data_IF_555241881790
#
_entry.id   IF_555241881790
#
_cell.length_a   1.000
_cell.length_b   1.000
_cell.length_c   1.000
_cell.angle_alpha   90.00
_cell.angle_beta   90.00
_cell.angle_gamma   90.00
#
_symmetry.space_group_name_H-M   'P 1'
#
loop_
_entity.id
_entity.type
_entity.pdbx_description
1 polymer ?
#
# COMPACT_ATOMS: atom_id res chain seq x y z
N UNK A 1 11.02 6.79 29.31
CA UNK A 1 10.23 6.15 28.35
C UNK A 1 10.11 6.29 27.06
N UNK A 2 10.94 5.52 25.95
CA UNK A 2 10.84 5.84 24.78
C UNK A 2 10.00 5.31 23.69
N UNK A 3 9.39 5.32 22.87
CA UNK A 3 8.59 4.34 21.35
C UNK A 3 9.56 4.57 20.50
N UNK A 4 9.85 3.39 20.06
CA UNK A 4 10.34 2.63 18.95
C UNK A 4 9.55 2.21 17.96
N UNK A 5 9.60 3.14 16.83
CA UNK A 5 9.01 2.58 15.32
C UNK A 5 9.82 1.78 14.90
N UNK A 6 9.89 -0.07 14.27
CA UNK A 6 10.57 -0.76 13.62
C UNK A 6 9.67 -1.05 12.72
N UNK A 7 10.60 -0.80 10.88
CA UNK A 7 9.80 -1.26 10.13
C UNK A 7 11.03 -1.99 9.34
N UNK A 8 10.80 -3.26 8.32
CA UNK A 8 11.67 -3.57 7.27
C UNK A 8 12.38 -2.64 6.37
N UNK A 9 11.45 -1.88 5.82
CA UNK A 9 11.84 -0.58 4.62
C UNK A 9 11.12 0.67 4.95
N UNK A 10 11.88 1.91 5.14
CA UNK A 10 11.46 3.16 4.86
C UNK A 10 11.69 3.68 3.76
N UNK A 11 10.26 3.97 2.75
CA UNK A 11 10.61 4.44 1.26
C UNK A 11 9.76 5.72 0.75
N UNK A 12 10.27 6.52 -0.06
CA UNK A 12 9.34 7.62 -0.14
C UNK A 12 7.82 7.38 -0.85
N UNK A 13 7.02 8.04 -0.50
CA UNK A 13 5.59 7.67 -1.35
C UNK A 13 5.01 6.21 -1.20
N UNK A 14 5.29 5.63 0.02
CA UNK A 14 5.00 4.36 0.40
C UNK A 14 4.02 4.18 1.46
N UNK A 15 2.78 3.99 1.36
CA UNK A 15 1.79 3.59 2.83
C UNK A 15 2.10 3.25 4.03
N UNK A 16 3.05 2.35 4.08
CA UNK A 16 3.53 1.76 5.76
C UNK A 16 5.00 2.92 5.84
N UNK A 17 5.07 3.66 5.21
CA UNK A 17 5.93 4.16 5.70
C UNK A 17 5.34 5.71 6.01
N UNK A 18 4.65 6.12 5.04
CA UNK A 18 3.61 7.14 5.10
C UNK A 18 3.04 7.22 7.25
N UNK A 19 2.52 6.05 7.28
CA UNK A 19 1.62 5.71 8.13
C UNK A 19 2.73 5.98 9.50
N UNK A 20 4.16 5.29 9.29
CA UNK A 20 4.92 5.34 10.14
C UNK A 20 5.10 6.68 10.29
N UNK A 21 5.26 7.61 9.73
CA UNK A 21 5.77 8.93 9.66
C UNK A 21 4.88 9.76 10.55
N UNK A 22 3.60 9.65 9.82
CA UNK A 22 2.31 10.52 10.47
C UNK A 22 1.95 9.66 11.97
N UNK A 23 1.96 8.70 12.54
CA UNK A 23 2.26 8.00 13.49
C UNK A 23 3.40 8.78 14.36
N UNK A 24 4.39 8.91 13.88
CA UNK A 24 5.86 9.28 14.92
C UNK A 24 5.57 11.04 15.23
N UNK A 25 4.86 11.92 14.19
CA UNK A 25 4.40 13.45 14.74
C UNK A 25 3.17 12.80 15.88
N UNK A 26 2.31 12.18 15.67
CA UNK A 26 1.65 12.01 17.15
C UNK A 26 2.22 11.57 18.21
N UNK A 27 2.91 10.82 18.22
CA UNK A 27 3.87 10.00 19.36
C UNK A 27 4.16 11.21 20.11
N UNK A 28 5.23 12.31 19.21
CA UNK A 28 5.77 13.83 19.63
C UNK A 28 5.14 14.63 20.09
N UNK A 29 3.70 14.49 19.24
CA UNK A 29 2.87 15.63 19.84
C UNK A 29 2.08 15.08 21.40
N UNK A 30 2.17 14.01 21.39
CA UNK A 30 2.03 13.37 23.10
C UNK A 30 2.46 13.85 24.10
N UNK A 31 4.24 13.95 23.70
CA UNK A 31 4.97 14.78 24.94
C UNK A 31 5.84 13.22 25.16
N UNK A 32 6.07 12.53 24.07
CA UNK A 32 7.10 10.99 24.07
C UNK A 32 8.06 11.07 23.49
N UNK A 33 9.26 10.58 23.89
CA UNK A 33 10.28 10.48 22.57
C UNK A 33 9.89 9.52 21.76
N UNK A 34 10.24 9.61 20.78
CA UNK A 34 10.27 8.61 19.36
C UNK A 34 11.13 8.74 18.83
N UNK A 35 11.49 7.39 17.89
CA UNK A 35 12.85 7.19 17.14
C UNK A 35 12.42 6.11 15.78
N UNK A 36 12.68 6.50 14.66
CA UNK A 36 12.23 5.33 13.62
C UNK A 36 13.27 4.64 13.21
N UNK A 37 13.26 3.02 13.42
CA UNK A 37 14.39 1.98 12.75
C UNK A 37 14.21 1.45 11.59
N UNK A 38 14.55 1.20 10.34
CA UNK A 38 14.30 0.51 9.37
C UNK A 38 15.74 -0.37 8.96
N UNK A 39 16.09 -1.37 8.43
CA UNK A 39 16.79 -2.54 7.60
C UNK A 39 16.83 -1.55 6.33
N UNK A 40 16.14 -1.28 5.50
CA UNK A 40 16.50 -0.92 4.32
C UNK A 40 15.99 1.18 4.30
N UNK A 41 16.59 2.24 4.28
CA UNK A 41 16.07 3.60 3.90
C UNK A 41 16.48 3.93 2.60
N UNK A 42 15.47 4.29 1.87
CA UNK A 42 15.01 4.91 0.51
C UNK A 42 16.24 6.21 0.46
N UNK A 43 17.17 6.21 -0.69
CA UNK A 43 17.67 7.77 -0.29
C UNK A 43 17.06 8.51 -0.56
N UNK A 44 15.66 9.06 -0.98
CA UNK A 44 14.79 10.15 -1.24
C UNK A 44 14.48 10.37 -0.09
N UNK A 45 14.15 9.44 1.49
CA UNK A 45 13.87 9.41 2.28
C UNK A 45 15.15 10.61 3.13
N UNK A 46 14.53 11.81 3.79
CA UNK A 46 15.56 13.38 4.51
C UNK A 46 16.47 12.76 5.80
N UNK A 47 17.29 13.08 5.64
CA UNK A 47 18.66 12.61 6.91
C UNK A 47 18.19 12.73 7.95
N UNK A 48 18.03 11.81 8.57
CA UNK A 48 17.82 11.93 10.62
C UNK A 48 16.38 11.48 10.48
N UNK A 49 15.53 11.14 9.40
CA UNK A 49 14.08 10.78 9.58
C UNK A 49 14.22 9.33 10.19
N UNK A 50 15.26 8.74 9.95
CA UNK A 50 15.29 6.84 10.32
C UNK A 50 16.54 6.64 10.85
N UNK A 51 16.94 5.78 11.38
CA UNK A 51 18.01 5.13 11.72
C UNK A 51 18.26 3.88 10.97
N UNK A 52 19.29 3.13 10.50
CA UNK A 52 19.17 2.14 10.12
C UNK A 52 19.38 1.03 11.28
N UNK A 53 18.43 -0.23 11.36
CA UNK A 53 18.54 -0.84 12.43
C UNK A 53 19.41 -1.34 13.00
N UNK A 54 20.63 -1.70 12.46
CA UNK A 54 21.38 -2.14 13.08
C UNK A 54 22.22 -1.33 14.28
N UNK A 55 22.02 -0.09 14.53
CA UNK A 55 21.95 1.01 14.88
C UNK A 55 21.05 1.01 16.02
N UNK A 56 20.43 0.27 16.02
CA UNK A 56 19.28 0.18 17.38
C UNK A 56 20.25 -0.49 18.92
N UNK A 57 20.29 0.45 19.47
CA UNK A 57 20.87 0.28 20.91
C UNK A 57 20.15 -0.92 21.79
N UNK A 58 20.53 -0.91 23.06
CA UNK A 58 19.45 -1.38 24.09
C UNK A 58 18.16 -0.89 24.54
N UNK A 59 17.37 -2.00 24.43
CA UNK A 59 15.90 -0.99 24.66
C UNK A 59 15.67 -1.71 26.21
N UNK A 60 15.51 -0.35 26.90
CA UNK A 60 14.58 -0.73 28.28
C UNK A 60 13.36 -1.35 28.36
N UNK A 61 13.38 -1.93 29.43
CA UNK A 61 12.08 -2.54 29.83
C UNK A 61 10.67 -1.17 29.59
N UNK A 62 11.16 -0.48 30.04
CA UNK A 62 10.00 0.63 30.37
C UNK A 62 9.61 1.45 28.94
N UNK A 63 10.80 0.70 27.67
CA UNK A 63 10.36 1.60 26.05
C UNK A 63 8.82 0.78 25.81
N UNK A 64 8.55 1.36 24.35
CA UNK A 64 7.92 0.54 23.64
C UNK A 64 8.78 0.80 22.51
N UNK A 65 8.25 -1.03 21.70
CA UNK A 65 8.35 -1.03 20.08
C UNK A 65 6.99 -1.26 19.54
N UNK A 66 7.12 -0.40 18.66
CA UNK A 66 6.05 -0.42 17.80
C UNK A 66 6.89 -0.94 16.49
N UNK A 67 6.46 -2.06 15.85
CA UNK A 67 6.56 -2.47 14.69
C UNK A 67 5.53 -2.58 14.16
N UNK A 68 6.19 -1.78 12.88
CA UNK A 68 5.20 -1.87 11.72
C UNK A 68 5.59 -3.22 10.41
N UNK A 69 4.41 -3.82 10.36
CA UNK A 69 5.02 -5.65 9.97
C UNK A 69 4.13 -5.20 8.84
N UNK A 70 4.74 -5.80 7.53
CA UNK A 70 4.21 -5.59 5.83
C UNK A 70 5.17 -6.72 4.99
N UNK A 71 5.95 -6.84 5.64
CA UNK A 71 6.95 -8.13 5.25
C UNK A 71 7.46 -9.00 6.04
N UNK A 72 8.49 -10.14 5.77
CA UNK A 72 9.74 -10.74 6.82
C UNK A 72 10.86 -9.93 6.94
N UNK A 73 11.42 -10.31 7.84
CA UNK A 73 12.24 -9.22 8.46
C UNK A 73 13.53 -9.52 9.48
N UNK A 74 14.55 -9.10 9.22
CA UNK A 74 15.26 -9.61 10.86
C UNK A 74 15.14 -9.23 11.94
N UNK A 75 14.08 -7.51 11.80
CA UNK A 75 13.20 -7.06 13.12
C UNK A 75 11.94 -8.58 13.70
N UNK A 76 11.27 -9.53 12.98
CA UNK A 76 10.54 -10.46 13.17
C UNK A 76 11.83 -11.16 13.91
N UNK A 77 12.48 -11.65 13.59
CA UNK A 77 14.11 -12.83 13.96
C UNK A 77 13.88 -11.84 15.03
N UNK A 78 14.85 -10.94 15.58
CA UNK A 78 14.77 -10.71 16.61
C UNK A 78 14.02 -10.25 17.61
N UNK A 79 12.56 -10.24 17.00
CA UNK A 79 11.59 -9.72 18.06
C UNK A 79 11.99 -10.40 19.73
N UNK A 80 12.25 -11.51 19.54
CA UNK A 80 12.36 -12.05 21.17
C UNK A 80 13.35 -11.27 22.20
N UNK A 81 14.47 -11.01 21.87
CA UNK A 81 15.10 -10.05 22.51
C UNK A 81 14.92 -8.48 22.45
N UNK A 82 13.62 -8.40 22.57
CA UNK A 82 13.02 -7.23 23.04
C UNK A 82 12.18 -7.63 24.69
N UNK A 83 12.66 -6.84 25.61
CA UNK A 83 11.98 -7.28 27.03
C UNK A 83 11.48 -6.24 27.38
N UNK A 84 10.54 -5.06 26.43
CA UNK A 84 9.86 -4.15 26.44
C UNK A 84 8.56 -4.47 26.45
N UNK A 85 7.47 -3.90 26.05
CA UNK A 85 6.30 -3.81 25.74
C UNK A 85 6.47 -3.73 24.16
N UNK A 86 5.44 -4.86 23.59
CA UNK A 86 5.93 -5.18 21.96
C UNK A 86 4.43 -4.63 21.29
N UNK A 87 4.50 -3.85 20.34
CA UNK A 87 3.13 -3.26 19.92
C UNK A 87 3.32 -3.79 17.87
N UNK A 88 2.75 -4.68 17.34
CA UNK A 88 3.12 -5.17 15.82
C UNK A 88 1.48 -3.99 15.39
N UNK A 89 1.34 -2.57 14.63
CA UNK A 89 0.92 -2.88 12.85
C UNK A 89 1.21 -3.66 11.99
N UNK A 90 -0.04 -4.44 11.86
CA UNK A 90 -0.25 -5.19 10.75
C UNK A 90 -0.62 -4.76 9.80
N UNK A 91 0.21 -4.18 8.80
CA UNK A 91 0.03 -3.89 7.21
C UNK A 91 -0.21 -4.72 5.93
N UNK A 92 -0.70 -6.04 6.17
CA UNK A 92 -0.62 -7.22 5.34
C UNK A 92 0.62 -7.50 5.08
N UNK A 93 0.50 -9.27 4.90
CA UNK A 93 1.54 -9.21 3.73
C UNK A 93 0.66 -10.00 2.48
N UNK A 94 1.31 -10.00 1.78
CA UNK A 94 0.59 -10.20 -0.04
C UNK A 94 0.70 -11.68 0.56
N UNK A 95 -0.38 -12.79 -0.36
CA UNK A 95 -0.19 -13.97 -0.30
C UNK A 95 0.76 -14.27 -1.35
N UNK A 96 2.43 -15.41 -1.04
CA UNK A 96 3.28 -15.68 -1.73
C UNK A 96 3.06 -15.73 -3.24
N UNK A 97 1.97 -16.79 -3.60
CA UNK A 97 1.53 -17.46 -4.67
C UNK A 97 0.91 -16.51 -5.77
N UNK A 98 1.01 -14.98 -5.75
CA UNK A 98 0.28 -13.95 -6.70
C UNK A 98 1.97 -13.78 -7.71
N UNK A 99 3.18 -14.00 -6.52
CA UNK A 99 4.75 -13.74 -7.32
C UNK A 99 4.69 -14.96 -8.17
N UNK A 100 4.38 -16.32 -7.53
CA UNK A 100 5.29 -17.68 -8.13
C UNK A 100 5.66 -17.62 -9.69
N UNK A 101 4.96 -17.17 -10.24
CA UNK A 101 5.18 -16.84 -11.78
C UNK A 101 6.01 -16.24 -12.47
N UNK A 102 5.82 -15.22 -11.66
CA UNK A 102 6.36 -13.78 -11.95
C UNK A 102 7.41 -13.25 -11.62
N UNK A 103 7.92 -13.77 -9.77
CA UNK A 103 8.98 -13.08 -9.14
C UNK A 103 9.39 -14.18 -8.30
N UNK A 104 11.01 -15.12 -8.59
CA UNK A 104 11.10 -16.18 -7.65
C UNK A 104 11.59 -15.63 -6.39
N UNK A 105 12.04 -14.40 -6.39
CA UNK A 105 12.67 -13.31 -5.19
C UNK A 105 11.55 -12.93 -4.14
N UNK A 106 10.77 -12.50 -4.73
CA UNK A 106 9.64 -12.05 -4.04
C UNK A 106 8.56 -13.28 -3.80
N UNK A 107 8.34 -14.36 -4.45
CA UNK A 107 7.70 -15.51 -4.11
C UNK A 107 8.35 -16.18 -2.63
N UNK A 108 9.75 -16.18 -2.36
CA UNK A 108 10.43 -16.33 -1.64
C UNK A 108 10.70 -15.56 -0.13
N UNK A 109 10.60 -14.62 -0.45
CA UNK A 109 10.52 -13.22 0.83
C UNK A 109 8.86 -13.08 1.29
N UNK A 110 8.13 -13.29 0.25
CA UNK A 110 6.70 -13.09 0.71
C UNK A 110 6.24 -14.44 1.51
N UNK A 111 7.02 -15.80 1.05
CA UNK A 111 6.79 -16.92 1.89
C UNK A 111 7.43 -16.85 3.01
N UNK A 112 8.70 -16.71 3.34
CA UNK A 112 9.05 -16.69 4.37
C UNK A 112 8.46 -15.13 5.93
N UNK A 113 8.02 -14.38 5.25
CA UNK A 113 7.38 -13.04 6.06
C UNK A 113 6.17 -14.26 6.17
N UNK A 114 5.58 -14.33 5.67
CA UNK A 114 4.21 -15.16 6.23
C UNK A 114 4.14 -16.28 7.08
N UNK A 115 5.96 -17.13 7.08
CA UNK A 115 6.09 -17.85 8.21
C UNK A 115 6.98 -17.36 9.47
N UNK A 116 7.55 -16.05 9.34
CA UNK A 116 8.27 -15.46 10.57
C UNK A 116 6.70 -14.40 10.93
N UNK A 117 5.63 -14.06 10.53
CA UNK A 117 4.16 -13.66 11.13
C UNK A 117 3.43 -14.52 11.98
N UNK A 118 3.93 -15.69 12.08
CA UNK A 118 2.92 -16.87 12.46
C UNK A 118 3.82 -16.80 14.10
N UNK A 119 5.10 -16.71 13.52
CA UNK A 119 5.97 -17.17 14.97
C UNK A 119 6.01 -15.77 16.03
N UNK A 120 5.48 -15.14 15.41
CA UNK A 120 5.40 -13.45 16.47
C UNK A 120 3.98 -13.66 17.10
N UNK A 121 2.90 -14.22 16.80
CA UNK A 121 1.85 -14.69 18.04
C UNK A 121 2.03 -14.71 18.89
N UNK A 122 2.59 -15.53 19.46
CA UNK A 122 3.09 -15.61 21.40
C UNK A 122 3.98 -14.88 21.62
N UNK A 123 4.52 -13.72 21.17
CA UNK A 123 5.55 -12.70 21.37
C UNK A 123 4.99 -11.27 21.30
N UNK A 124 3.56 -11.29 21.12
CA UNK A 124 3.34 -9.55 20.90
C UNK A 124 2.57 -9.32 22.43
N UNK A 125 2.58 -8.04 22.59
CA UNK A 125 1.88 -8.12 23.86
C UNK A 125 0.63 -7.20 23.62
N UNK A 126 0.70 -6.49 21.89
CA UNK A 126 -0.94 -5.84 21.93
C UNK A 126 -0.59 -6.06 19.66
N UNK A 127 -1.69 -5.80 19.49
CA UNK A 127 -1.74 -5.74 17.82
C UNK A 127 -2.62 -4.54 17.72
N UNK A 128 -2.28 -4.03 16.78
CA UNK A 128 -2.91 -2.91 15.67
C UNK A 128 -2.95 -3.38 14.08
N UNK A 129 -4.38 -3.47 13.88
CA UNK A 129 -4.64 -4.25 12.78
C UNK A 129 -5.06 -2.88 11.45
N UNK A 130 -4.83 -2.87 9.97
CA UNK A 130 -5.19 -1.50 9.49
C UNK A 130 -6.63 -1.72 8.90
N UNK A 131 -7.21 -2.86 9.01
CA UNK A 131 -9.15 -3.37 8.92
C UNK A 131 -9.27 -4.33 9.72
N UNK A 132 -10.66 -4.16 9.38
CA UNK A 132 -11.45 -5.71 10.03
C UNK A 132 -10.73 -7.07 9.68
N UNK A 133 -10.46 -6.48 7.96
CA UNK A 133 -9.66 -8.09 7.27
C UNK A 133 -8.97 -8.12 7.83
N UNK A 134 -7.92 -7.65 8.04
CA UNK A 134 -6.45 -7.92 8.80
C UNK A 134 -6.49 -8.49 10.00
N UNK A 135 -7.45 -7.58 10.81
CA UNK A 135 -7.52 -8.39 12.17
C UNK A 135 -7.80 -9.83 12.42
N UNK A 136 -9.08 -10.20 11.29
CA UNK A 136 -9.29 -11.39 11.16
C UNK A 136 -8.29 -12.56 10.90
N UNK A 137 -7.00 -11.84 9.79
CA UNK A 137 -6.29 -12.63 9.54
C UNK A 137 -5.24 -12.71 10.53
N UNK A 138 -5.06 -11.82 11.46
CA UNK A 138 -3.88 -11.64 12.69
C UNK A 138 -4.43 -13.16 13.24
N UNK A 139 -5.98 -13.33 13.66
CA UNK A 139 -6.35 -14.14 14.21
C UNK A 139 -6.47 -15.40 13.54
N UNK A 140 -6.50 -15.76 12.76
CA UNK A 140 -6.07 -16.65 11.85
C UNK A 140 -5.01 -17.51 12.01
N UNK A 141 -3.81 -16.13 11.76
CA UNK A 141 -2.29 -16.65 12.28
C UNK A 141 -1.87 -16.91 13.71
N UNK A 142 -2.69 -17.63 14.75
CA UNK A 142 -2.85 -17.53 16.13
C UNK A 142 -2.38 -16.56 16.78
N UNK A 143 -2.55 -14.87 16.63
CA UNK A 143 -2.47 -13.97 17.44
C UNK A 143 -3.70 -14.27 18.55
N UNK A 144 -3.71 -13.96 20.18
CA UNK A 144 -4.32 -13.99 21.12
C UNK A 144 -4.23 -12.70 21.55
N UNK A 145 -3.30 -12.01 21.48
CA UNK A 145 -2.95 -10.57 22.52
C UNK A 145 -4.72 -9.83 21.55
N UNK A 146 -4.98 -8.79 22.70
CA UNK A 146 -5.98 -7.86 22.13
C UNK A 146 -5.26 -7.25 20.76
N UNK A 147 -6.13 -7.33 19.75
CA UNK A 147 -6.20 -7.02 18.44
C UNK A 147 -7.50 -5.49 18.39
N UNK A 148 -7.06 -4.25 18.75
CA UNK A 148 -7.94 -3.21 17.80
C UNK A 148 -7.57 -2.82 15.80
N UNK A 149 -7.86 -2.36 15.22
CA UNK A 149 -8.19 -1.57 14.19
C UNK A 149 -8.58 -0.33 14.00
N UNK A 150 -7.07 0.18 13.33
CA UNK A 150 -6.88 1.42 13.20
C UNK A 150 -6.56 1.84 12.10
N UNK A 151 -7.13 2.51 10.82
CA UNK A 151 -6.87 2.81 9.53
C UNK A 151 -5.79 3.06 9.47
N UNK A 152 -4.50 3.19 8.18
CA UNK A 152 -3.71 3.87 7.83
C UNK A 152 -4.02 5.08 8.04
N UNK A 153 -2.97 6.27 8.53
CA UNK A 153 -3.16 7.61 9.08
C UNK A 153 -2.91 8.46 7.51
N UNK A 154 -3.60 8.68 7.10
CA UNK A 154 -3.39 9.76 5.88
C UNK A 154 -3.09 11.34 6.29
N UNK A 155 -2.36 11.92 5.14
CA UNK A 155 -2.12 12.91 5.84
C UNK A 155 -2.83 13.88 4.82
N UNK A 156 -4.22 14.01 5.09
CA UNK A 156 -4.90 14.98 3.92
C UNK A 156 -4.72 16.19 3.11
N UNK A 157 -4.13 16.51 4.52
CA UNK A 157 -3.14 18.34 3.92
C UNK A 157 -2.70 18.07 2.30
N UNK A 158 -1.65 16.84 2.28
CA UNK A 158 -1.16 16.68 1.28
C UNK A 158 -1.63 16.66 -0.15
N UNK A 159 -3.48 16.24 0.05
CA UNK A 159 -3.64 16.14 -1.16
C UNK A 159 -4.36 17.47 -1.57
N UNK A 160 -4.44 18.44 -1.13
CA UNK A 160 -4.71 19.88 -1.41
C UNK A 160 -3.42 20.68 -2.27
N UNK A 161 -2.10 20.11 -1.82
CA UNK A 161 -1.27 20.82 -2.69
C UNK A 161 -1.60 21.31 -4.60
N UNK A 162 -0.65 21.77 -5.02
CA UNK A 162 -0.78 22.14 -6.15
C UNK A 162 -0.52 20.77 -7.13
N UNK A 163 -1.76 20.31 -8.45
CA UNK A 163 -1.41 19.22 -8.99
C UNK A 163 -0.54 19.79 -9.90
N UNK A 164 -0.13 18.88 -10.76
CA UNK A 164 1.03 19.30 -12.44
C UNK A 164 -0.04 19.54 -13.17
N UNK A 165 -0.11 20.78 -13.58
CA UNK A 165 -0.51 21.59 -14.46
C UNK A 165 -0.05 20.74 -16.09
N UNK A 166 0.28 20.04 -16.63
CA UNK A 166 0.83 19.54 -17.26
C UNK A 166 -0.20 18.24 -18.24
N UNK A 167 -0.03 17.30 -16.75
CA UNK A 167 -1.18 16.41 -16.68
C UNK A 167 -2.74 16.94 -17.10
N UNK A 168 -2.72 17.78 -16.00
CA UNK A 168 -4.29 18.60 -16.06
C UNK A 168 -4.44 19.00 -18.07
N UNK A 169 -3.69 19.96 -18.32
CA UNK A 169 -4.25 20.48 -19.57
C UNK A 169 -4.05 19.58 -20.83
N UNK A 170 -3.24 18.31 -20.37
CA UNK A 170 -3.30 17.45 -21.53
C UNK A 170 -4.75 16.52 -21.36
N UNK A 171 -5.14 15.85 -20.22
CA UNK A 171 -6.14 15.05 -20.06
C UNK A 171 -7.52 15.85 -19.68
N UNK A 172 -7.64 16.83 -19.51
CA UNK A 172 -9.05 17.82 -19.12
C UNK A 172 -9.43 18.19 -20.19
N UNK A 173 -11.13 18.03 -20.26
CA UNK A 173 -12.31 19.08 -21.17
C UNK A 173 -11.56 18.79 -22.72
N UNK A 174 -11.09 17.39 -23.08
CA UNK A 174 -11.03 17.02 -23.84
C UNK A 174 -12.04 16.29 -24.66
N UNK A 175 -13.20 15.99 -23.91
CA UNK A 175 -14.14 14.88 -24.47
C UNK A 175 -13.88 13.57 -24.36
N UNK A 176 -12.89 13.01 -23.68
CA UNK A 176 -12.46 11.59 -23.24
C UNK A 176 -13.11 11.64 -21.88
N UNK A 177 -13.64 10.22 -21.88
CA UNK A 177 -13.62 9.50 -20.34
C UNK A 177 -12.32 8.69 -19.79
N UNK A 178 -11.72 9.29 -18.50
CA UNK A 178 -10.43 9.00 -17.97
C UNK A 178 -11.12 7.95 -16.79
N UNK A 179 -10.70 6.69 -17.28
CA UNK A 179 -10.81 5.62 -15.78
C UNK A 179 -9.45 5.17 -15.76
N UNK A 180 -9.43 5.37 -14.17
CA UNK A 180 -7.91 5.42 -13.77
C UNK A 180 -7.71 4.42 -12.29
N UNK A 181 -6.35 3.83 -11.93
CA UNK A 181 -6.55 2.89 -11.48
C UNK A 181 -4.66 3.19 -10.92
N UNK A 182 -4.39 3.69 -9.70
CA UNK A 182 -3.38 3.96 -9.02
C UNK A 182 -3.05 2.82 -7.91
N UNK A 183 -1.48 2.12 -8.07
CA UNK A 183 -0.99 1.04 -7.36
C UNK A 183 -0.18 0.71 -8.25
N UNK A 184 1.26 -0.21 -7.30
CA UNK A 184 2.02 -0.73 -7.81
C UNK A 184 1.34 -1.93 -9.05
N UNK A 185 2.08 -2.22 -10.14
CA UNK A 185 2.09 -3.44 -11.18
C UNK A 185 2.37 -4.32 -10.77
N UNK A 186 1.53 -4.92 -10.21
CA UNK A 186 1.60 -6.17 -9.35
C UNK A 186 0.65 -7.49 -9.65
N UNK A 187 0.49 -8.64 -9.61
CA UNK A 187 -0.56 -10.09 -9.57
C UNK A 187 -1.41 -9.98 -8.86
N UNK A 188 -1.31 -9.42 -7.63
CA UNK A 188 -2.96 -9.42 -6.68
C UNK A 188 -3.76 -7.81 -7.20
N UNK A 189 -3.33 -6.86 -7.39
CA UNK A 189 -3.70 -5.64 -8.43
C UNK A 189 -5.07 -6.13 -9.46
N UNK A 190 -4.65 -7.16 -9.85
CA UNK A 190 -5.18 -7.86 -11.33
C UNK A 190 -5.71 -6.46 -12.12
N UNK A 191 -4.23 -5.93 -12.47
CA UNK A 191 -4.26 -5.00 -13.77
C UNK A 191 -5.06 -5.61 -15.43
N UNK A 192 -5.10 -6.91 -15.28
CA UNK A 192 -5.47 -7.62 -16.46
C UNK A 192 -6.77 -7.61 -16.66
N UNK A 193 -7.73 -7.63 -15.48
CA UNK A 193 -9.09 -7.80 -15.08
C UNK A 193 -9.61 -5.82 -15.40
N UNK A 194 -8.89 -5.08 -14.66
CA UNK A 194 -9.19 -3.60 -14.69
C UNK A 194 -9.13 -3.40 -16.41
N UNK A 195 -7.93 -3.52 -17.11
CA UNK A 195 -7.69 -4.24 -18.80
C UNK A 195 -9.16 -4.25 -19.55
N UNK A 196 -9.45 -5.77 -19.26
CA UNK A 196 -10.50 -6.54 -19.90
C UNK A 196 -11.71 -5.45 -19.32
N UNK A 197 -12.36 -5.45 -18.29
CA UNK A 197 -13.53 -4.41 -18.02
C UNK A 197 -13.19 -3.14 -18.64
N UNK A 198 -12.27 -2.19 -18.64
CA UNK A 198 -11.78 -1.31 -20.36
C UNK A 198 -11.99 -0.81 -21.22
N UNK A 199 -11.67 -2.82 -21.66
CA UNK A 199 -11.40 -3.08 -23.53
C UNK A 199 -12.96 -3.12 -23.59
N UNK A 200 -13.80 -3.72 -22.49
CA UNK A 200 -14.99 -3.82 -23.09
C UNK A 200 -16.05 -2.53 -23.35
N UNK A 201 -16.08 -1.87 -21.90
CA UNK A 201 -16.64 -0.14 -21.88
C UNK A 201 -16.01 0.34 -23.28
N UNK A 202 -14.71 0.47 -23.80
CA UNK A 202 -14.15 1.55 -24.45
C UNK A 202 -14.90 0.91 -25.82
N UNK A 203 -15.29 -0.45 -26.23
CA UNK A 203 -15.49 -1.24 -27.54
C UNK A 203 -17.28 -0.86 -27.69
N UNK A 204 -17.98 -1.36 -26.46
CA UNK A 204 -19.09 -1.47 -26.87
C UNK A 204 -20.33 0.10 -25.89
N UNK A 205 -19.74 0.65 -25.31
CA UNK A 205 -19.95 2.24 -24.80
C UNK A 205 -19.53 3.63 -25.23
N UNK A 206 -18.35 3.29 -25.02
CA UNK A 206 -17.40 4.98 -25.38
C UNK A 206 -16.22 5.11 -25.36
N UNK A 207 -16.09 4.92 -27.02
CA UNK A 207 -14.75 4.85 -27.70
C UNK A 207 -13.78 5.71 -27.48
N UNK A 208 -14.30 7.12 -26.78
CA UNK A 208 -13.45 8.12 -26.47
C UNK A 208 -13.33 7.82 -25.17
N UNK A 209 -12.66 6.75 -24.48
CA UNK A 209 -12.15 7.00 -23.10
C UNK A 209 -10.69 6.09 -23.45
N UNK A 210 -9.51 6.58 -22.02
CA UNK A 210 -8.53 5.75 -22.13
C UNK A 210 -8.24 5.23 -20.61
N UNK A 211 -7.14 4.59 -20.31
CA UNK A 211 -6.80 3.59 -18.77
C UNK A 211 -5.46 4.72 -18.39
N UNK A 212 -5.50 5.06 -17.61
CA UNK A 212 -4.52 5.69 -16.24
C UNK A 212 -3.69 4.58 -15.54
N UNK A 213 -3.37 3.34 -15.73
CA UNK A 213 -2.66 2.16 -14.84
C UNK A 213 -1.20 3.02 -14.54
N UNK A 214 -1.35 3.90 -13.08
CA UNK A 214 -0.56 4.78 -12.46
C UNK A 214 0.38 3.84 -11.41
N UNK A 215 1.53 3.53 -11.86
CA UNK A 215 2.33 3.21 -10.81
C UNK A 215 3.27 2.19 -11.13
N UNK A 216 4.51 1.63 -10.27
CA UNK A 216 5.62 1.49 -10.64
C UNK A 216 5.92 -0.26 -10.87
N UNK A 217 6.28 -0.65 -12.11
CA UNK A 217 5.98 -2.33 -12.20
C UNK A 217 7.40 -2.96 -11.73
N UNK A 218 8.55 -2.14 -11.05
CA UNK A 218 9.93 -2.64 -10.04
C UNK A 218 9.72 -3.87 -9.83
N UNK A 219 10.26 -4.92 -10.29
CA UNK A 219 10.65 -6.19 -9.76
C UNK A 219 9.33 -7.23 -9.95
N UNK A 220 8.50 -6.58 -11.06
CA UNK A 220 7.53 -7.27 -11.84
C UNK A 220 7.43 -7.27 -13.42
N UNK A 221 8.73 -6.95 -14.02
CA UNK A 221 8.76 -6.90 -15.14
C UNK A 221 7.88 -7.74 -15.75
N UNK A 222 8.12 -9.65 -15.75
CA UNK A 222 7.42 -10.30 -16.25
C UNK A 222 5.98 -10.19 -16.09
N UNK A 223 5.39 -9.22 -15.19
CA UNK A 223 4.09 -9.20 -14.82
C UNK A 223 3.49 -7.92 -15.97
N UNK A 224 4.76 -7.14 -15.88
CA UNK A 224 4.24 -5.96 -16.49
C UNK A 224 4.14 -6.16 -18.97
N UNK A 225 5.26 -7.34 -18.75
CA UNK A 225 5.23 -7.31 -20.41
C UNK A 225 4.18 -8.59 -20.49
N UNK A 226 3.38 -8.98 -19.76
CA UNK A 226 2.51 -10.32 -19.77
C UNK A 226 1.05 -9.20 -19.99
N UNK A 227 0.91 -7.88 -19.07
CA UNK A 227 0.12 -7.21 -19.53
C UNK A 227 -0.21 -6.12 -20.80
N UNK A 228 1.12 -5.81 -21.11
CA UNK A 228 1.46 -5.67 -22.84
C UNK A 228 0.98 -6.16 -23.61
N UNK A 229 1.15 -7.63 -23.51
CA UNK A 229 1.26 -8.59 -24.44
C UNK A 229 -0.69 -8.54 -24.97
N UNK A 230 -1.52 -8.58 -23.25
CA UNK A 230 -3.17 -8.92 -23.54
C UNK A 230 -3.82 -7.52 -24.25
N UNK A 231 -3.09 -6.80 -23.87
CA UNK A 231 -3.80 -5.32 -24.50
C UNK A 231 -3.24 -5.34 -26.19
N UNK A 232 -2.27 -6.21 -26.22
CA UNK A 232 -2.46 -6.34 -28.04
C UNK A 232 -3.48 -7.70 -28.39
N UNK A 233 -2.97 -8.45 -27.39
CA UNK A 233 -4.04 -9.53 -27.90
C UNK A 233 -5.87 -9.24 -28.03
N UNK A 234 -6.40 -8.36 -26.91
CA UNK A 234 -7.61 -7.58 -26.94
C UNK A 234 -7.81 -6.76 -27.76
N UNK A 235 -6.42 -5.96 -28.84
CA UNK A 235 -6.76 -4.77 -29.76
C UNK A 235 -7.02 -3.62 -29.00
N UNK A 236 -6.90 -3.88 -28.00
CA UNK A 236 -7.40 -2.48 -27.23
C UNK A 236 -6.07 -1.44 -26.99
N UNK A 237 -7.00 -0.06 -27.57
CA UNK A 237 -5.67 1.06 -27.84
C UNK A 237 -6.17 1.98 -26.59
N UNK A 238 -4.96 3.10 -26.14
CA UNK A 238 -5.48 4.07 -25.24
C UNK A 238 -5.46 3.30 -23.96
N UNK A 239 -4.50 1.99 -23.36
CA UNK A 239 -4.29 2.20 -21.95
C UNK A 239 -2.76 2.93 -22.15
N UNK A 240 -2.70 3.83 -20.94
CA UNK A 240 -1.68 3.91 -20.73
C UNK A 240 -0.98 3.93 -19.22
N UNK A 241 -0.11 3.84 -18.98
CA UNK A 241 0.85 3.23 -18.44
C UNK A 241 2.49 4.64 -17.80
N UNK A 242 1.78 5.34 -17.18
CA UNK A 242 3.02 6.35 -16.70
C UNK A 242 3.68 6.41 -16.04
N UNK A 243 4.32 5.00 -15.32
CA UNK A 243 4.85 4.27 -14.60
C UNK A 243 5.04 5.07 -12.94
N UNK A 244 6.35 4.91 -12.75
CA UNK A 244 6.55 5.73 -11.31
C UNK A 244 6.62 7.20 -11.70
N UNK A 245 5.36 7.73 -10.74
CA UNK A 245 5.54 9.56 -11.25
C UNK A 245 5.59 9.76 -9.47
N UNK A 246 5.54 11.49 -10.08
CA UNK A 246 5.88 12.52 -8.60
C UNK A 246 4.09 12.62 -8.10
N UNK A 247 3.94 12.58 -6.66
CA UNK A 247 3.13 13.48 -6.11
C UNK A 247 2.02 14.12 -6.57
N UNK A 248 3.07 15.00 -7.33
CA UNK A 248 2.34 16.56 -7.72
C UNK A 248 1.32 15.85 -8.89
N UNK A 249 1.81 14.97 -9.99
CA UNK A 249 1.29 13.83 -11.32
C UNK A 249 0.17 13.17 -10.72
N UNK A 250 0.77 12.14 -9.42
CA UNK A 250 -0.94 11.89 -8.67
C UNK A 250 -2.07 12.34 -8.88
N UNK A 251 -1.55 13.77 -7.93
CA UNK A 251 -2.77 14.44 -7.51
C UNK A 251 -3.42 14.96 -8.75
N UNK A 252 -2.96 15.39 -10.28
CA UNK A 252 -3.34 15.29 -11.17
C UNK A 252 -4.16 14.10 -12.02
N UNK A 253 -3.46 12.97 -12.14
CA UNK A 253 -4.54 11.99 -12.36
C UNK A 253 -5.62 11.86 -11.46
N UNK A 254 -6.03 12.00 -9.85
CA UNK A 254 -6.98 11.78 -9.22
C UNK A 254 -8.02 12.86 -9.86
N UNK A 255 -7.74 13.91 -10.09
CA UNK A 255 -8.60 15.30 -10.84
C UNK A 255 -9.01 15.24 -12.09
N UNK A 256 -7.98 14.58 -12.93
CA UNK A 256 -8.97 14.56 -14.63
C UNK A 256 -9.67 12.78 -14.29
N UNK A 257 -9.55 12.23 -13.43
CA UNK A 257 -10.12 10.97 -13.40
C UNK A 257 -11.58 10.99 -13.33
N UNK A 258 -12.57 10.30 -14.05
CA UNK A 258 -13.40 10.24 -14.40
C UNK A 258 -14.11 9.33 -13.44
N UNK A 259 -13.91 8.18 -13.42
CA UNK A 259 -13.31 6.96 -12.75
C UNK A 259 -12.66 6.12 -12.32
N UNK A 260 -12.48 5.33 -10.97
CA UNK A 260 -11.67 4.87 -10.41
C UNK A 260 -12.36 3.76 -10.27
N UNK A 261 -11.43 2.61 -11.10
CA UNK A 261 -11.41 1.27 -11.13
C UNK A 261 -10.57 0.53 -10.94
N UNK A 262 -11.01 -0.47 -9.15
CA UNK A 262 -9.78 -1.49 -8.78
C UNK A 262 -10.47 -2.66 -8.92
N UNK A 263 -9.71 -3.65 -9.30
CA UNK A 263 -10.02 -4.82 -9.31
C UNK A 263 -8.96 -6.37 -8.65
N UNK A 264 -8.33 -5.25 -7.63
CA UNK A 264 -7.25 -5.71 -6.89
C UNK A 264 -8.04 -7.00 -6.01
N UNK A 265 -7.39 -8.21 -5.82
CA UNK A 265 -7.50 -9.36 -5.04
C UNK A 265 -7.57 -9.49 -3.70
N UNK A 266 -6.10 -9.18 -3.52
CA UNK A 266 -5.64 -8.96 -1.91
C UNK A 266 -5.47 -7.27 -2.06
N UNK A 267 -5.89 -6.83 -0.81
CA UNK A 267 -5.42 -5.69 -0.17
C UNK A 267 -5.35 -5.81 1.22
N UNK A 268 -4.15 -5.39 2.01
CA UNK A 268 -4.82 -5.05 3.14
C UNK A 268 -5.56 -3.66 4.23
N UNK A 269 -5.61 -2.71 3.25
CA UNK A 269 -6.50 -1.57 3.11
C UNK A 269 -6.90 -0.89 1.85
N UNK A 270 -5.94 -0.29 1.12
CA UNK A 270 -6.51 -0.05 -0.24
C UNK A 270 -6.69 1.61 -0.32
N UNK A 271 -5.32 2.27 0.22
CA UNK A 271 -5.13 3.91 1.10
C UNK A 271 -5.60 4.21 -0.99
N UNK A 272 -5.41 3.94 -2.55
CA UNK A 272 -6.06 4.63 -3.21
C UNK A 272 -7.74 4.37 -3.53
N UNK A 273 -8.57 3.78 -2.61
CA UNK A 273 -9.65 3.98 -2.44
C UNK A 273 -10.23 5.47 -1.91
N UNK A 274 -9.28 5.28 -1.00
CA UNK A 274 -9.67 6.85 0.02
C UNK A 274 -9.06 7.95 -0.96
N UNK A 275 -7.84 8.07 -1.40
CA UNK A 275 -7.26 9.12 -2.45
C UNK A 275 -8.74 9.42 -3.33
N UNK A 276 -8.98 8.23 -4.23
CA UNK A 276 -10.49 8.33 -4.91
C UNK A 276 -11.56 9.83 -4.36
N UNK A 277 -11.79 8.82 -2.89
CA UNK A 277 -13.05 9.10 -2.54
C UNK A 277 -12.52 10.98 -1.84
N UNK A 278 -11.52 11.20 -1.46
CA UNK A 278 -10.55 12.79 -1.46
C UNK A 278 -11.17 13.55 -2.26
N UNK A 279 -11.16 12.69 -3.70
CA UNK A 279 -11.38 13.71 -5.15
C UNK A 279 -12.99 13.54 -5.88
N UNK A 280 -13.75 12.96 -5.06
CA UNK A 280 -15.17 12.59 -4.86
C UNK A 280 -15.25 12.32 -6.56
N UNK A 281 -14.18 11.19 -7.27
CA UNK A 281 -14.17 10.21 -8.22
C UNK A 281 -14.95 9.23 -7.83
N UNK A 282 -15.75 8.87 -8.28
CA UNK A 282 -16.71 7.29 -8.35
C UNK A 282 -16.10 6.08 -8.93
N UNK A 283 -16.37 5.39 -7.69
CA UNK A 283 -15.31 3.86 -7.43
C UNK A 283 -15.75 2.97 -7.89
N UNK A 284 -15.80 2.11 -8.64
CA UNK A 284 -16.25 0.74 -8.90
C UNK A 284 -14.92 -0.29 -8.74
N UNK A 285 -15.34 -1.31 -7.68
CA UNK A 285 -14.20 -1.91 -7.00
C UNK A 285 -14.59 -3.54 -6.77
N UNK A 286 -14.29 -4.42 -7.02
CA UNK A 286 -14.10 -5.88 -6.88
C UNK A 286 -14.41 -6.18 -5.66
N UNK A 287 -15.50 -6.64 -4.77
CA UNK A 287 -15.22 -7.03 -3.75
C UNK A 287 -14.45 -8.45 -2.85
N UNK A 288 -13.09 -7.77 -2.33
CA UNK A 288 -12.48 -8.69 -1.92
C UNK A 288 -11.43 -8.14 -0.53
N UNK A 289 -10.87 -9.10 0.40
CA UNK A 289 -9.95 -8.81 1.61
C UNK A 289 -10.66 -7.34 2.21
N UNK A 290 -9.76 -6.31 2.41
CA UNK A 290 -10.71 -4.89 3.09
C UNK A 290 -10.86 -4.45 1.82
N UNK A 291 -11.49 -4.23 0.96
CA UNK A 291 -11.70 -3.59 -0.44
C UNK A 291 -13.35 -2.90 0.22
N UNK A 292 -14.02 -3.89 0.44
CA UNK A 292 -15.54 -3.58 1.23
C UNK A 292 -15.66 -2.79 2.36
N UNK A 293 -14.66 -2.98 3.29
CA UNK A 293 -14.31 -2.52 4.24
C UNK A 293 -14.01 -0.92 4.35
N UNK A 294 -13.39 -0.57 3.80
CA UNK A 294 -12.09 0.73 3.14
C UNK A 294 -13.34 1.57 2.78
N UNK A 295 -14.32 0.83 1.54
CA UNK A 295 -14.99 1.58 0.85
C UNK A 295 -15.97 2.16 1.65
N UNK A 296 -16.40 0.97 2.10
CA UNK A 296 -17.19 1.77 3.54
C UNK A 296 -18.82 2.29 2.96
N UNK A 297 -19.16 1.40 1.77
CA UNK A 297 -20.30 1.70 0.60
C UNK A 297 -20.40 3.33 -0.15
N UNK A 298 -18.84 3.92 -0.14
CA UNK A 298 -18.89 5.52 -0.85
C UNK A 298 -18.70 4.67 -2.58
N UNK A 299 -18.73 3.65 -2.84
CA UNK A 299 -19.27 3.45 -4.28
C UNK A 299 -19.68 1.77 -4.58
N UNK A 300 -19.32 1.33 -6.20
CA UNK A 300 -20.11 -0.04 -6.25
C UNK A 300 -19.10 -1.27 -5.97
N UNK A 301 -19.63 -2.10 -6.00
CA UNK A 301 -18.58 -3.63 -5.49
C UNK A 301 -19.28 -4.04 -6.58
#
# INVERSE_FOLDING_TARGET
MVVYQLLATISFGDAVSNDTLALQEIIKKMGYKTAIFAENIDSRIPKGTAKNYSKLGRVDKNDIIIYHLSTGSKISRDFDKFKCRKIIIYHNITPPDYFKDYNDGSYRIYKKGYEEVKSLADKTDYCIAVSEYNKQNLREMGFTCPIDVLPILIPFEDYDKKPNEEVIRKYSDDGWVNVLFTGRIAPNKKQEDVIRAFAYYKKYYNPKSRLFLVGSSGGMERYHRRLISYINALGVRDVIFPGHIKFDEILAYYRVADVFLCQSEHEGFCVPLVEAMKFAVPIVAYDSSAIAGTLGGSGIL
#
